data_IF_732100228930
#
_entry.id   IF_732100228930
#
_cell.length_a   1.000
_cell.length_b   1.000
_cell.length_c   1.000
_cell.angle_alpha   90.00
_cell.angle_beta   90.00
_cell.angle_gamma   90.00
#
_symmetry.space_group_name_H-M   'P 1'
#
loop_
_entity.id
_entity.type
_entity.pdbx_description
1 polymer ?
#
# COMPACT_ATOMS: atom_id res chain seq x y z
N UNK A 1 -0.13 16.96 9.81
CA UNK A 1 0.13 15.36 10.22
C UNK A 1 0.53 15.21 11.47
N UNK A 2 -0.23 14.14 12.17
CA UNK A 2 0.40 14.11 13.72
C UNK A 2 0.93 12.81 13.70
N UNK A 3 2.26 12.69 13.99
CA UNK A 3 3.41 11.45 14.20
C UNK A 3 4.12 10.95 15.91
N UNK A 4 3.86 9.67 15.98
CA UNK A 4 4.59 9.10 16.65
C UNK A 4 5.82 8.51 16.73
N UNK A 5 6.97 8.51 17.32
CA UNK A 5 8.21 7.88 17.03
C UNK A 5 8.47 7.03 17.99
N UNK A 6 8.46 5.92 18.14
CA UNK A 6 8.36 4.52 19.16
C UNK A 6 9.66 3.94 19.02
N UNK A 7 10.57 3.92 19.86
CA UNK A 7 11.50 2.93 19.73
C UNK A 7 12.43 3.01 21.40
N UNK A 8 12.95 1.56 21.57
CA UNK A 8 14.01 2.00 22.49
C UNK A 8 15.09 2.73 22.34
N UNK A 9 16.42 3.13 23.51
CA UNK A 9 16.94 4.14 23.94
C UNK A 9 18.04 3.54 22.78
N UNK A 10 18.86 4.73 22.32
CA UNK A 10 19.65 4.52 21.13
C UNK A 10 18.87 4.00 19.91
N UNK A 11 17.78 4.05 19.67
CA UNK A 11 17.35 3.71 18.40
C UNK A 11 17.21 4.64 16.90
N UNK A 12 17.44 6.09 17.40
CA UNK A 12 17.63 6.67 16.69
C UNK A 12 16.38 8.21 16.66
N UNK A 13 15.57 7.84 17.16
CA UNK A 13 14.51 8.62 17.34
C UNK A 13 14.28 10.10 16.74
N UNK A 14 15.08 10.60 17.80
CA UNK A 14 15.60 12.31 17.46
C UNK A 14 15.91 12.50 16.25
N UNK A 15 16.67 11.95 15.79
CA UNK A 15 17.58 11.92 14.61
C UNK A 15 16.21 11.81 13.42
N UNK A 16 15.57 10.99 13.55
CA UNK A 16 14.81 10.08 12.11
C UNK A 16 14.00 11.69 12.45
N UNK A 17 13.40 12.12 13.89
CA UNK A 17 12.38 13.29 14.04
C UNK A 17 12.77 14.17 13.28
N UNK A 18 14.13 15.02 13.33
CA UNK A 18 14.80 16.25 12.45
C UNK A 18 14.50 15.91 10.87
N UNK A 19 14.32 14.52 10.03
CA UNK A 19 14.39 14.52 8.71
C UNK A 19 12.61 14.84 8.37
N UNK A 20 11.95 13.88 9.47
CA UNK A 20 10.37 14.05 9.22
C UNK A 20 9.84 15.40 9.64
N UNK A 21 10.90 16.08 10.64
CA UNK A 21 9.91 17.19 10.24
C UNK A 21 10.68 18.42 9.77
N UNK A 22 11.28 18.41 8.89
CA UNK A 22 12.12 18.97 7.55
C UNK A 22 10.76 18.28 6.64
N UNK A 23 11.00 17.00 6.40
CA UNK A 23 10.25 17.29 5.14
C UNK A 23 8.52 17.27 5.33
N UNK A 24 8.22 17.14 6.46
CA UNK A 24 6.49 17.69 6.46
C UNK A 24 6.33 18.46 7.00
N UNK A 25 7.49 19.87 7.36
CA UNK A 25 7.28 20.64 7.88
C UNK A 25 6.08 20.99 9.48
N UNK A 26 6.28 20.15 9.72
CA UNK A 26 5.85 19.75 11.09
C UNK A 26 6.64 19.85 12.54
N UNK A 27 6.34 20.24 13.82
CA UNK A 27 6.40 20.55 15.21
C UNK A 27 7.41 19.53 15.54
N UNK A 28 8.34 19.37 15.85
CA UNK A 28 8.61 18.51 16.92
C UNK A 28 8.82 18.86 18.26
N UNK A 29 7.78 17.89 19.32
CA UNK A 29 7.90 17.74 20.57
C UNK A 29 8.28 16.58 21.10
N UNK A 30 9.45 16.46 21.59
CA UNK A 30 10.26 16.01 22.79
C UNK A 30 10.19 16.04 23.99
N UNK A 31 9.13 15.66 24.92
CA UNK A 31 9.09 15.57 26.02
C UNK A 31 10.53 16.27 27.06
N UNK A 32 11.15 15.37 26.57
CA UNK A 32 12.74 15.31 27.19
C UNK A 32 13.12 16.41 27.59
N UNK A 33 13.03 17.76 26.25
CA UNK A 33 13.55 18.77 26.22
C UNK A 33 12.78 19.97 27.02
N UNK A 34 11.19 19.52 26.54
CA UNK A 34 10.26 20.20 27.88
C UNK A 34 10.86 20.26 28.94
N UNK A 35 10.43 19.15 29.56
CA UNK A 35 11.25 19.14 30.53
C UNK A 35 12.36 20.07 31.45
N UNK A 36 13.51 19.37 30.46
CA UNK A 36 14.98 20.21 30.64
C UNK A 36 14.81 21.93 30.76
N UNK A 37 13.93 22.51 29.95
CA UNK A 37 13.21 23.78 29.81
C UNK A 37 12.62 24.42 30.94
N UNK A 38 11.55 23.53 31.51
CA UNK A 38 10.58 23.70 32.54
C UNK A 38 11.65 23.93 34.55
N UNK A 39 12.63 22.86 33.58
CA UNK A 39 13.74 22.70 35.50
C UNK A 39 14.32 24.13 35.53
N UNK A 40 14.86 24.06 34.21
CA UNK A 40 15.86 25.65 33.57
C UNK A 40 15.08 27.08 34.31
N UNK A 41 13.43 27.50 34.11
CA UNK A 41 12.80 28.10 34.38
C UNK A 41 12.14 28.36 35.75
N UNK A 42 12.54 27.26 36.53
CA UNK A 42 12.40 27.31 37.92
C UNK A 42 11.12 27.28 38.61
N UNK A 43 10.65 27.79 40.18
CA UNK A 43 9.41 27.35 40.37
C UNK A 43 9.30 25.94 40.66
N UNK A 44 7.64 25.76 40.91
CA UNK A 44 7.51 24.88 41.58
C UNK A 44 7.60 23.62 41.20
N UNK A 45 7.07 23.78 39.71
CA UNK A 45 7.34 22.74 38.84
C UNK A 45 8.72 22.01 38.83
N UNK A 46 10.18 22.79 38.45
CA UNK A 46 11.44 22.83 38.99
C UNK A 46 12.03 21.64 40.17
N UNK A 47 11.16 21.95 41.18
CA UNK A 47 11.19 21.79 42.37
C UNK A 47 10.82 20.43 42.33
N UNK A 48 9.74 20.04 41.71
CA UNK A 48 9.12 18.54 41.51
C UNK A 48 10.10 17.99 40.76
N UNK A 49 10.87 18.42 39.68
CA UNK A 49 11.68 18.01 38.79
C UNK A 49 12.67 17.20 39.36
N UNK A 50 13.35 18.18 40.37
CA UNK A 50 14.94 18.02 40.56
C UNK A 50 14.07 17.11 41.70
N UNK A 51 13.79 17.13 42.42
CA UNK A 51 13.48 15.20 43.51
C UNK A 51 13.80 13.98 42.93
N UNK A 52 13.56 14.13 41.10
CA UNK A 52 13.64 12.35 40.45
C UNK A 52 15.25 11.39 40.66
N UNK A 53 14.61 10.90 41.02
CA UNK A 53 16.31 9.33 40.83
C UNK A 53 16.37 10.06 38.95
N UNK A 54 17.79 9.57 38.84
CA UNK A 54 18.30 9.56 37.51
C UNK A 54 18.05 8.34 37.17
N UNK A 55 17.27 8.16 35.62
CA UNK A 55 16.78 7.21 34.37
C UNK A 55 15.03 7.08 35.11
N UNK A 56 14.65 7.73 36.36
CA UNK A 56 13.11 7.42 36.62
C UNK A 56 11.84 8.48 35.76
N UNK A 57 10.79 7.96 35.38
CA UNK A 57 9.62 9.08 34.59
C UNK A 57 9.76 10.28 35.26
N UNK A 58 9.05 11.30 34.84
CA UNK A 58 8.93 12.40 35.25
C UNK A 58 7.41 12.42 35.78
N UNK A 59 6.64 13.05 36.70
CA UNK A 59 5.57 12.94 36.89
C UNK A 59 4.53 12.97 35.79
N UNK A 60 3.45 12.51 35.55
CA UNK A 60 2.44 12.19 34.23
C UNK A 60 1.80 13.36 34.04
N UNK A 61 1.42 14.15 35.30
CA UNK A 61 0.87 15.30 35.07
C UNK A 61 1.68 16.51 34.51
N UNK A 62 2.94 16.48 35.26
CA UNK A 62 3.87 17.65 34.66
C UNK A 62 4.04 17.35 33.15
N UNK A 63 4.12 15.78 32.68
CA UNK A 63 4.59 15.64 31.05
C UNK A 63 3.23 16.31 30.22
N UNK A 64 1.99 15.91 30.73
CA UNK A 64 0.66 16.15 29.88
C UNK A 64 0.91 17.60 29.89
N UNK A 65 0.90 17.96 31.04
CA UNK A 65 0.60 19.66 30.98
C UNK A 65 1.85 20.15 29.71
N UNK A 66 3.00 19.99 29.18
CA UNK A 66 3.92 20.67 28.94
C UNK A 66 3.81 20.10 27.47
N UNK A 67 2.97 18.54 27.06
CA UNK A 67 2.93 18.45 25.74
C UNK A 67 1.31 19.12 25.44
N UNK A 68 0.48 19.06 26.22
CA UNK A 68 -1.08 19.63 25.92
C UNK A 68 -0.27 21.19 25.41
N UNK A 69 0.71 21.77 25.79
CA UNK A 69 0.77 23.42 25.82
C UNK A 69 1.71 23.52 24.18
N UNK A 70 2.41 22.20 24.09
CA UNK A 70 3.42 22.18 22.80
C UNK A 70 1.89 21.29 21.49
N UNK A 71 1.45 20.73 21.74
CA UNK A 71 0.37 20.41 20.53
C UNK A 71 -0.46 21.26 20.58
N UNK A 72 -1.02 22.24 21.61
CA UNK A 72 -1.87 23.83 21.12
C UNK A 72 -1.05 24.41 20.02
N UNK A 73 0.36 24.68 19.69
CA UNK A 73 0.93 26.05 19.37
C UNK A 73 1.77 25.03 18.04
N UNK A 74 1.21 23.64 17.73
CA UNK A 74 1.43 23.25 16.35
C UNK A 74 0.90 23.57 15.30
N UNK A 75 0.72 24.11 14.77
CA UNK A 75 -0.54 24.79 13.59
C UNK A 75 -0.01 23.90 12.46
N UNK A 76 0.82 23.13 12.55
CA UNK A 76 0.59 21.77 10.58
C UNK A 76 0.51 20.64 11.00
N UNK A 77 0.93 20.17 12.35
CA UNK A 77 0.68 18.85 13.32
C UNK A 77 2.37 18.94 13.94
N UNK A 78 2.56 17.52 14.30
CA UNK A 78 3.81 17.72 15.31
C UNK A 78 4.22 15.72 14.82
N UNK A 79 5.60 15.65 15.00
CA UNK A 79 6.19 14.70 15.69
C UNK A 79 6.39 14.47 17.18
N UNK A 80 5.58 13.52 17.73
CA UNK A 80 6.11 13.30 19.10
C UNK A 80 7.66 12.26 19.30
N UNK A 81 8.54 12.69 19.71
CA UNK A 81 9.96 12.05 20.28
C UNK A 81 9.45 11.03 21.21
N UNK A 82 9.48 9.96 21.57
CA UNK A 82 9.83 9.81 22.97
C UNK A 82 8.55 9.31 23.63
N UNK A 83 7.56 9.85 23.09
CA UNK A 83 5.82 10.01 24.08
C UNK A 83 5.07 9.33 22.74
N UNK A 84 3.96 8.69 23.33
CA UNK A 84 3.72 8.08 24.73
C UNK A 84 4.88 6.73 25.40
N UNK A 85 5.55 6.82 26.57
CA UNK A 85 6.17 6.21 27.22
C UNK A 85 5.91 5.17 27.94
N UNK A 86 4.26 5.15 28.09
CA UNK A 86 3.33 4.15 29.11
C UNK A 86 2.09 4.12 28.39
N UNK A 87 1.32 2.79 28.91
CA UNK A 87 -0.27 2.85 28.87
C UNK A 87 -1.04 3.99 29.35
N UNK A 88 -0.55 4.87 30.66
CA UNK A 88 -1.67 5.66 31.13
C UNK A 88 -1.23 6.99 29.94
N UNK A 89 -0.14 7.50 29.57
CA UNK A 89 -0.34 8.13 28.22
C UNK A 89 -0.66 7.84 27.59
N UNK A 90 -0.88 7.11 26.74
CA UNK A 90 -1.94 6.75 25.70
C UNK A 90 -2.88 6.88 26.09
N UNK A 91 -3.80 6.72 27.10
CA UNK A 91 -5.20 6.82 27.85
C UNK A 91 -5.17 8.72 28.20
N UNK A 92 -4.15 9.03 28.37
CA UNK A 92 -3.82 10.37 28.40
C UNK A 92 -4.24 11.31 26.99
N UNK A 93 -3.72 10.84 26.11
CA UNK A 93 -3.89 11.39 24.89
C UNK A 93 -5.48 11.52 24.56
N UNK A 94 -5.29 10.06 23.98
CA UNK A 94 -6.92 9.59 23.65
C UNK A 94 -8.17 10.33 24.78
N UNK A 95 -8.16 10.65 26.28
CA UNK A 95 -8.99 11.36 26.39
C UNK A 95 -9.17 13.05 26.26
N UNK A 96 -7.62 13.53 26.04
CA UNK A 96 -7.57 14.76 25.57
C UNK A 96 -8.12 15.18 24.21
N UNK A 97 -8.52 14.33 23.01
CA UNK A 97 -8.44 14.17 21.64
C UNK A 97 -7.59 14.43 20.92
N UNK A 98 -6.29 14.08 21.41
CA UNK A 98 -5.30 14.50 20.64
C UNK A 98 -4.80 13.41 19.60
N UNK A 99 -5.35 13.57 18.36
CA UNK A 99 -5.80 12.87 17.41
C UNK A 99 -3.73 12.57 16.67
N UNK A 100 -3.96 11.01 16.76
CA UNK A 100 -2.76 10.28 16.29
C UNK A 100 -3.36 10.30 14.80
N UNK A 101 -1.64 10.06 13.71
CA UNK A 101 -2.18 9.78 12.11
C UNK A 101 -1.46 8.46 11.92
N UNK A 102 0.11 8.49 12.28
CA UNK A 102 1.11 7.44 11.97
C UNK A 102 1.74 7.24 13.59
N UNK A 103 1.97 6.24 13.61
CA UNK A 103 2.79 5.48 14.38
C UNK A 103 4.11 4.65 14.19
N UNK A 104 5.44 4.95 14.27
CA UNK A 104 6.91 4.73 13.10
C UNK A 104 6.97 3.98 14.46
N UNK A 105 7.42 2.52 14.75
CA UNK A 105 7.79 2.03 15.18
C UNK A 105 9.89 1.68 15.15
N UNK A 106 10.75 1.96 15.82
CA UNK A 106 12.25 2.02 15.36
C UNK A 106 12.42 0.77 15.87
N UNK A 107 12.27 -0.54 15.30
CA UNK A 107 12.86 -2.06 15.86
C UNK A 107 14.78 -2.37 15.13
N UNK A 108 14.89 -2.45 16.48
CA UNK A 108 16.35 -2.18 16.83
C UNK A 108 17.42 -3.10 17.72
N UNK A 109 17.70 -4.01 17.27
CA UNK A 109 18.22 -5.23 18.01
C UNK A 109 19.57 -4.35 19.41
N UNK A 110 18.82 -5.34 20.19
CA UNK A 110 19.41 -4.90 21.50
C UNK A 110 20.89 -5.09 21.27
N UNK A 111 21.75 -6.01 20.68
CA UNK A 111 23.10 -5.08 20.51
C UNK A 111 23.85 -4.42 19.96
N UNK A 112 22.61 -3.79 18.65
CA UNK A 112 22.59 -2.54 17.91
C UNK A 112 22.85 -1.34 18.88
N UNK A 113 21.79 -1.33 19.67
CA UNK A 113 21.22 -0.58 20.78
C UNK A 113 22.54 -0.27 21.73
N UNK A 114 22.88 -1.06 22.32
CA UNK A 114 24.45 -1.43 23.16
C UNK A 114 25.98 -0.39 22.67
N UNK A 115 25.91 -1.24 20.73
CA UNK A 115 26.81 -0.19 19.97
C UNK A 115 26.42 1.32 20.14
N UNK A 116 25.27 1.36 19.92
CA UNK A 116 25.44 2.81 19.48
C UNK A 116 25.31 3.92 20.65
N UNK A 117 24.75 3.22 21.97
CA UNK A 117 25.05 4.13 23.13
C UNK A 117 26.11 4.24 23.47
N UNK A 118 26.86 2.50 23.48
CA UNK A 118 28.37 3.31 23.90
C UNK A 118 28.98 3.98 23.19
N UNK A 119 29.03 3.83 22.16
CA UNK A 119 29.69 4.88 20.81
C UNK A 119 29.41 6.35 21.44
N UNK A 120 28.26 6.18 21.36
CA UNK A 120 27.53 7.76 21.81
C UNK A 120 28.54 8.36 23.41
N UNK A 121 28.74 7.76 23.84
CA UNK A 121 29.78 8.33 25.21
C UNK A 121 29.58 9.21 26.52
N UNK A 122 27.62 9.15 26.16
CA UNK A 122 27.18 10.10 27.47
C UNK A 122 27.42 9.70 29.23
N UNK A 123 27.49 10.57 29.62
CA UNK A 123 27.58 9.85 31.35
C UNK A 123 26.43 9.19 31.45
N UNK A 124 25.31 8.62 30.78
CA UNK A 124 24.30 7.76 31.31
C UNK A 124 24.43 6.31 30.42
N UNK A 125 24.98 6.56 29.88
CA UNK A 125 25.42 5.20 28.88
C UNK A 125 26.67 4.39 29.50
N UNK A 126 26.64 4.09 31.06
CA UNK A 126 27.25 3.01 31.21
C UNK A 126 26.45 2.19 30.91
N UNK A 127 27.14 1.07 30.71
CA UNK A 127 26.32 -0.44 30.42
C UNK A 127 25.59 -0.91 31.76
N UNK A 128 25.62 -0.65 33.04
CA UNK A 128 24.53 -0.79 34.02
C UNK A 128 23.18 -0.23 33.26
N UNK A 129 23.29 0.95 33.39
CA UNK A 129 22.26 2.14 32.95
C UNK A 129 21.55 1.57 32.02
N UNK A 130 22.40 1.68 30.77
CA UNK A 130 22.07 1.18 29.39
C UNK A 130 21.03 -0.43 29.57
N UNK A 131 21.43 -1.54 30.22
CA UNK A 131 20.61 -2.39 30.58
C UNK A 131 19.11 -2.09 31.74
N UNK A 132 19.65 -1.17 32.55
CA UNK A 132 18.56 -1.23 33.41
C UNK A 132 17.39 -0.12 32.04
N UNK A 133 17.88 0.87 31.27
CA UNK A 133 16.49 1.58 30.58
C UNK A 133 16.13 -0.09 29.08
N UNK A 134 17.24 -0.64 28.59
CA UNK A 134 16.17 -1.31 27.98
C UNK A 134 15.31 -2.51 28.67
N UNK A 135 15.51 -2.92 30.06
CA UNK A 135 14.69 -3.47 30.64
C UNK A 135 13.40 -2.39 30.95
N UNK A 136 13.50 -1.65 31.45
CA UNK A 136 12.50 -0.58 30.97
C UNK A 136 12.18 -0.55 30.07
N UNK A 137 12.16 -0.01 29.36
CA UNK A 137 11.86 0.07 27.82
C UNK A 137 10.79 -1.40 27.76
N UNK A 138 11.58 -2.57 27.39
CA UNK A 138 10.35 -3.45 27.37
C UNK A 138 9.37 -3.51 27.83
N UNK A 139 9.62 -3.37 29.32
CA UNK A 139 8.27 -3.16 30.51
C UNK A 139 7.05 -2.60 30.30
N UNK A 140 7.85 -1.24 29.92
CA UNK A 140 6.55 -0.17 29.84
C UNK A 140 6.46 0.66 28.75
N UNK A 141 6.93 0.56 27.74
CA UNK A 141 7.02 0.93 26.24
C UNK A 141 6.27 -0.29 25.50
N UNK A 142 6.89 -1.64 26.02
CA UNK A 142 6.42 -2.94 24.95
C UNK A 142 5.08 -3.16 24.98
N UNK A 143 4.69 -2.67 25.99
CA UNK A 143 2.80 -2.53 25.39
C UNK A 143 2.43 -1.47 25.26
N UNK A 144 2.56 -0.48 24.62
CA UNK A 144 2.43 0.74 23.69
C UNK A 144 2.25 0.77 22.75
N UNK A 145 3.64 -0.20 22.19
CA UNK A 145 4.36 -0.67 21.10
C UNK A 145 2.75 -1.51 20.57
N UNK A 146 2.60 -2.49 21.04
CA UNK A 146 1.52 -3.56 21.22
C UNK A 146 0.24 -3.21 21.04
N UNK A 147 -0.22 -2.12 21.82
CA UNK A 147 -1.08 -1.65 21.14
C UNK A 147 -1.48 -0.57 20.23
N UNK A 148 -0.52 -0.21 19.85
CA UNK A 148 -0.18 0.56 18.30
C UNK A 148 0.10 -0.33 17.21
N UNK A 149 0.70 -1.43 17.24
CA UNK A 149 0.31 -2.50 16.45
C UNK A 149 -1.14 -2.41 15.70
N UNK A 150 -1.90 -2.94 16.71
CA UNK A 150 -3.61 -3.35 16.39
C UNK A 150 -4.08 -2.38 15.55
N UNK A 151 -3.66 -0.80 15.89
CA UNK A 151 -4.15 0.43 15.06
C UNK A 151 -3.88 1.01 13.69
N UNK A 152 -4.87 1.44 13.08
CA UNK A 152 -4.50 1.71 11.67
C UNK A 152 -3.46 2.62 11.87
N UNK A 153 -2.48 2.77 10.74
CA UNK A 153 -1.61 3.67 10.88
C UNK A 153 0.03 3.15 11.32
N UNK A 154 -0.03 1.80 11.88
CA UNK A 154 1.35 1.75 12.19
C UNK A 154 2.60 1.38 11.35
N UNK A 155 3.56 1.65 11.56
CA UNK A 155 4.62 1.39 10.87
C UNK A 155 5.98 1.04 11.47
N UNK A 156 6.08 0.02 10.86
CA UNK A 156 7.31 -0.81 11.77
C UNK A 156 8.30 -0.74 11.16
N UNK A 157 9.66 -0.12 11.24
CA UNK A 157 11.06 0.10 10.25
C UNK A 157 11.79 -0.62 11.21
N UNK A 158 13.27 -1.76 10.54
CA UNK A 158 14.17 -2.05 10.85
C UNK A 158 15.14 -0.89 10.87
N UNK A 159 15.67 -0.29 11.88
CA UNK A 159 16.39 1.23 12.17
C UNK A 159 17.74 0.44 12.16
N UNK A 160 18.55 -0.47 11.42
CA UNK A 160 19.62 -0.89 11.64
C UNK A 160 20.27 -1.12 10.46
N UNK A 161 21.58 -1.39 10.52
CA UNK A 161 21.94 -1.69 8.85
C UNK A 161 22.39 -0.91 7.61
N UNK A 162 22.15 0.52 7.93
CA UNK A 162 22.29 1.60 6.90
C UNK A 162 22.53 3.15 7.38
N UNK A 163 23.14 3.92 6.78
CA UNK A 163 23.09 5.36 6.73
C UNK A 163 21.83 5.63 7.79
N UNK A 164 22.00 7.00 8.53
CA UNK A 164 21.19 7.65 8.87
C UNK A 164 20.28 8.01 7.91
N UNK A 165 20.26 8.72 6.72
CA UNK A 165 19.86 9.38 6.06
C UNK A 165 19.18 8.19 4.91
N UNK A 166 19.25 6.73 4.73
CA UNK A 166 19.19 5.94 3.85
C UNK A 166 17.80 5.58 5.06
N UNK A 167 17.67 5.49 6.04
CA UNK A 167 16.51 5.15 6.85
C UNK A 167 15.70 5.67 6.95
N UNK A 168 16.15 7.17 7.31
CA UNK A 168 15.49 8.33 7.17
C UNK A 168 14.42 8.65 6.22
N UNK A 169 14.65 8.34 4.85
CA UNK A 169 14.24 8.31 3.35
C UNK A 169 13.05 7.27 3.46
N UNK A 170 13.97 5.81 4.07
CA UNK A 170 12.86 4.78 4.36
C UNK A 170 11.46 4.95 4.86
N UNK A 171 11.90 5.64 6.31
CA UNK A 171 10.80 5.65 7.10
C UNK A 171 10.01 7.14 6.27
N UNK A 172 10.41 7.99 5.67
CA UNK A 172 9.54 8.97 4.87
C UNK A 172 8.54 8.42 4.01
N UNK A 173 9.23 7.79 3.10
CA UNK A 173 8.61 6.97 1.83
C UNK A 173 7.39 6.07 2.68
N UNK A 174 7.56 5.05 3.48
CA UNK A 174 6.62 5.03 4.31
C UNK A 174 5.08 5.48 5.20
N UNK A 175 5.91 6.51 5.50
CA UNK A 175 4.80 7.94 6.19
C UNK A 175 4.03 8.48 4.95
N UNK A 176 4.50 8.50 3.78
CA UNK A 176 3.82 8.85 2.32
C UNK A 176 2.87 8.21 1.84
N UNK A 177 3.09 6.60 2.11
CA UNK A 177 2.47 6.11 1.84
C UNK A 177 0.74 5.82 2.35
N UNK A 178 -0.07 6.57 1.85
CA UNK A 178 -1.27 6.04 2.62
C UNK A 178 -1.71 4.82 2.97
N UNK A 179 -2.38 4.71 4.30
CA UNK A 179 -2.84 3.83 5.00
C UNK A 179 -4.06 3.10 4.09
N UNK A 180 -4.42 2.17 4.05
CA UNK A 180 -5.73 1.26 3.56
C UNK A 180 -6.84 2.32 3.62
N UNK A 181 -6.92 2.44 4.99
CA UNK A 181 -7.91 3.52 5.90
C UNK A 181 -7.68 4.82 4.60
N UNK A 182 -7.11 5.36 5.00
CA UNK A 182 -6.47 6.82 4.26
C UNK A 182 -6.81 6.28 2.95
N UNK A 183 -6.51 5.15 1.99
CA UNK A 183 -6.72 5.19 0.48
C UNK A 183 -8.01 5.29 -0.08
N UNK A 184 -9.05 4.09 1.33
CA UNK A 184 -10.23 3.93 1.48
C UNK A 184 -11.33 5.93 1.26
N UNK A 185 -10.21 6.07 2.24
CA UNK A 185 -11.09 7.69 2.27
C UNK A 185 -10.90 8.58 1.35
N UNK A 186 -9.87 8.65 0.38
CA UNK A 186 -9.26 9.48 -0.58
C UNK A 186 -9.82 8.49 -2.05
N UNK A 187 -9.46 7.08 -2.20
CA UNK A 187 -10.64 6.42 -2.70
C UNK A 187 -12.42 6.74 -2.72
N UNK A 188 -12.78 7.80 -3.38
CA UNK A 188 -14.22 7.57 -3.12
C UNK A 188 -14.97 6.30 -3.80
N UNK A 189 -14.65 5.44 -2.25
CA UNK A 189 -15.35 4.19 -2.59
C UNK A 189 -16.79 4.31 -2.85
N UNK A 190 -17.24 2.97 -3.30
CA UNK A 190 -19.09 2.98 -3.95
C UNK A 190 -19.07 4.64 -4.82
N UNK A 191 -19.80 4.52 -4.85
CA UNK A 191 -20.85 5.56 -5.81
C UNK A 191 -19.91 6.72 -6.15
N UNK A 192 -18.66 6.93 -5.78
CA UNK A 192 -17.41 8.13 -6.16
C UNK A 192 -16.81 7.28 -6.99
N UNK A 193 -16.22 6.00 -6.93
CA UNK A 193 -15.41 5.24 -7.31
C UNK A 193 -15.18 5.61 -9.09
N UNK A 194 -13.90 6.27 -9.63
CA UNK A 194 -14.15 6.53 -10.83
C UNK A 194 -14.24 5.20 -11.58
N UNK A 195 -13.79 3.79 -11.20
CA UNK A 195 -13.54 2.46 -11.48
C UNK A 195 -15.28 1.70 -11.26
N UNK A 196 -16.09 2.35 -10.54
CA UNK A 196 -17.21 1.73 -10.43
C UNK A 196 -18.08 1.06 -11.87
N UNK A 197 -18.58 -0.28 -11.39
CA UNK A 197 -19.07 -0.77 -12.90
C UNK A 197 -18.45 -0.76 -14.12
N UNK A 198 -16.77 -0.62 -13.90
CA UNK A 198 -16.21 -0.52 -15.23
C UNK A 198 -15.04 -2.03 -15.23
N UNK A 199 -14.86 -2.58 -16.41
CA UNK A 199 -14.29 -4.12 -16.70
C UNK A 199 -13.30 -3.52 -18.41
N UNK A 200 -12.13 -3.85 -17.54
CA UNK A 200 -10.91 -3.94 -18.54
C UNK A 200 -10.83 -5.10 -19.03
N UNK A 201 -11.04 -5.99 -20.14
CA UNK A 201 -10.44 -6.94 -20.64
C UNK A 201 -8.96 -6.76 -21.35
N UNK A 202 -8.15 -7.34 -20.99
CA UNK A 202 -6.46 -7.75 -21.44
C UNK A 202 -6.55 -8.48 -22.59
N UNK A 203 -6.24 -8.69 -23.52
CA UNK A 203 -5.84 -9.60 -24.20
C UNK A 203 -5.09 -9.33 -25.35
N UNK A 204 -3.94 -10.69 -25.47
CA UNK A 204 -2.75 -10.52 -25.87
C UNK A 204 -1.94 -12.10 -25.53
N UNK A 205 -0.81 -12.62 -26.59
CA UNK A 205 -0.39 -13.90 -26.68
C UNK A 205 0.47 -13.87 -25.23
N UNK A 206 1.64 -14.88 -24.91
CA UNK A 206 2.18 -15.02 -23.99
C UNK A 206 3.59 -13.89 -24.99
N UNK A 207 4.56 -13.27 -24.41
CA UNK A 207 5.01 -12.51 -24.76
C UNK A 207 4.84 -10.93 -25.17
N UNK A 208 3.63 -10.75 -25.09
CA UNK A 208 2.81 -9.51 -26.00
C UNK A 208 2.86 -8.52 -24.84
N UNK A 209 3.24 -8.23 -23.72
CA UNK A 209 3.74 -7.23 -23.34
C UNK A 209 2.67 -6.92 -22.11
N UNK A 210 1.73 -7.50 -21.90
CA UNK A 210 0.56 -7.35 -20.92
C UNK A 210 0.69 -6.83 -19.77
N UNK A 211 1.49 -7.68 -18.89
CA UNK A 211 1.87 -7.74 -17.64
C UNK A 211 2.70 -6.14 -17.45
N UNK A 212 3.09 -5.50 -18.68
CA UNK A 212 3.95 -4.58 -18.83
C UNK A 212 3.11 -3.16 -18.93
N UNK A 213 1.99 -3.48 -19.48
CA UNK A 213 1.00 -2.46 -19.44
C UNK A 213 -0.38 -2.52 -18.61
N UNK A 214 -0.26 -3.73 -17.78
CA UNK A 214 -0.91 -3.39 -16.72
C UNK A 214 -0.28 -2.86 -15.26
N UNK A 215 0.96 -3.17 -15.27
CA UNK A 215 1.49 -2.61 -14.60
C UNK A 215 1.54 -0.60 -14.50
N UNK A 216 1.84 -0.23 -15.48
CA UNK A 216 2.07 1.00 -16.28
C UNK A 216 1.06 1.94 -16.42
N UNK A 217 -0.02 1.48 -17.54
CA UNK A 217 -0.97 1.89 -17.89
C UNK A 217 -2.32 2.19 -16.81
N UNK A 218 -2.51 0.77 -15.96
CA UNK A 218 -3.50 1.02 -14.77
C UNK A 218 -2.79 1.41 -13.35
N UNK A 219 -1.74 1.63 -13.46
CA UNK A 219 -1.12 2.05 -12.35
C UNK A 219 -1.71 3.43 -12.01
N UNK A 220 -2.27 3.42 -10.32
CA UNK A 220 -3.20 3.88 -9.79
C UNK A 220 -4.32 4.66 -9.59
N UNK A 221 -5.26 3.81 -10.89
CA UNK A 221 -6.35 3.75 -11.18
C UNK A 221 -7.41 3.20 -10.04
N UNK A 222 -6.61 2.63 -9.32
CA UNK A 222 -7.62 2.07 -7.97
C UNK A 222 -8.57 1.07 -8.83
N UNK A 223 -8.45 0.20 -9.78
CA UNK A 223 -9.43 -0.80 -10.68
C UNK A 223 -8.21 -2.12 -9.98
N UNK A 224 -9.11 -3.34 -9.57
CA UNK A 224 -8.68 -4.54 -9.09
C UNK A 224 -8.65 -5.40 -10.73
N UNK A 225 -6.66 -6.22 -9.94
CA UNK A 225 -6.37 -7.28 -10.93
C UNK A 225 -6.68 -8.22 -10.81
N UNK A 226 -7.70 -8.81 -11.67
CA UNK A 226 -7.63 -9.94 -11.98
C UNK A 226 -6.99 -10.89 -12.70
N UNK A 227 -5.76 -12.15 -12.46
CA UNK A 227 -4.97 -12.30 -12.91
C UNK A 227 -4.40 -13.56 -11.86
N UNK A 228 -4.93 -14.89 -12.70
CA UNK A 228 -4.16 -16.04 -11.89
C UNK A 228 -2.53 -16.48 -12.19
N UNK A 229 -1.88 -15.68 -12.53
CA UNK A 229 -0.13 -15.73 -13.04
C UNK A 229 0.28 -15.69 -12.05
N UNK A 230 -0.10 -14.53 -11.15
CA UNK A 230 0.79 -14.25 -10.23
C UNK A 230 0.57 -15.11 -9.01
N UNK A 231 -0.13 -15.77 -8.45
CA UNK A 231 -0.77 -16.35 -7.08
C UNK A 231 -0.03 -17.93 -7.84
N UNK A 232 -0.39 -18.25 -9.19
CA UNK A 232 0.64 -19.36 -9.76
C UNK A 232 1.98 -19.19 -9.56
N UNK A 233 2.77 -18.36 -9.86
CA UNK A 233 4.10 -18.24 -9.70
C UNK A 233 4.61 -18.46 -8.00
N UNK A 234 3.80 -17.54 -7.43
CA UNK A 234 4.14 -17.43 -5.96
C UNK A 234 3.69 -19.44 -5.46
N UNK A 235 2.90 -19.99 -6.00
CA UNK A 235 2.47 -21.57 -5.71
C UNK A 235 4.09 -22.06 -6.38
N UNK A 236 4.05 -21.79 -7.24
CA UNK A 236 5.23 -22.38 -7.93
C UNK A 236 6.48 -22.63 -7.06
N UNK A 237 7.16 -21.22 -6.56
CA UNK A 237 7.89 -21.05 -5.88
C UNK A 237 7.79 -21.31 -4.29
N UNK A 238 6.77 -21.45 -4.12
CA UNK A 238 5.76 -22.29 -2.47
C UNK A 238 6.63 -24.19 -2.41
N UNK A 239 6.31 -24.39 -3.78
CA UNK A 239 6.41 -26.10 -3.79
C UNK A 239 8.04 -26.08 -4.45
N UNK A 240 8.69 -24.85 -4.19
CA UNK A 240 9.80 -25.46 -4.84
C UNK A 240 10.06 -26.03 -6.43
N UNK A 241 9.22 -25.49 -7.64
CA UNK A 241 8.93 -26.39 -8.56
C UNK A 241 9.78 -24.85 -9.12
N UNK A 242 9.65 -25.54 -10.24
CA UNK A 242 10.23 -25.18 -11.56
C UNK A 242 9.81 -23.91 -12.44
N UNK A 243 10.46 -22.84 -12.58
CA UNK A 243 9.41 -21.48 -13.18
C UNK A 243 9.92 -22.01 -15.10
N UNK A 244 10.94 -22.72 -15.47
CA UNK A 244 10.53 -23.10 -16.53
C UNK A 244 9.44 -24.40 -17.09
N UNK A 245 8.93 -25.03 -16.08
CA UNK A 245 7.97 -25.87 -16.51
C UNK A 245 7.98 -26.99 -17.10
N UNK A 246 9.20 -28.20 -16.60
CA UNK A 246 9.44 -29.12 -16.89
C UNK A 246 8.30 -30.28 -17.42
N UNK A 247 8.31 -31.20 -18.20
CA UNK A 247 6.79 -32.36 -18.39
C UNK A 247 6.97 -32.76 -16.36
N UNK A 248 8.26 -33.13 -16.37
CA UNK A 248 8.21 -33.78 -15.14
C UNK A 248 7.24 -33.27 -13.81
N UNK A 249 6.77 -32.01 -13.92
CA UNK A 249 6.56 -31.58 -12.72
C UNK A 249 5.33 -31.48 -13.50
N UNK A 250 4.52 -31.57 -14.00
CA UNK A 250 3.13 -31.43 -14.68
C UNK A 250 2.16 -31.30 -13.61
N UNK A 251 1.97 -32.78 -12.71
CA UNK A 251 1.06 -33.15 -12.03
C UNK A 251 0.87 -32.23 -10.49
N UNK A 252 2.38 -31.57 -10.25
CA UNK A 252 2.07 -30.59 -9.44
C UNK A 252 1.67 -29.45 -9.98
N UNK A 253 2.50 -29.08 -10.49
CA UNK A 253 2.10 -27.83 -11.18
C UNK A 253 0.56 -27.38 -11.85
N UNK A 254 -0.22 -28.41 -12.26
CA UNK A 254 -1.76 -28.52 -12.63
C UNK A 254 -2.40 -27.81 -11.15
N UNK A 255 -1.98 -28.74 -10.24
CA UNK A 255 -2.69 -28.67 -8.85
C UNK A 255 -2.61 -26.96 -8.02
N UNK A 256 -1.44 -26.54 -8.44
CA UNK A 256 -1.12 -25.25 -8.03
C UNK A 256 -1.68 -24.54 -8.99
N UNK A 257 -1.93 -24.38 -10.28
CA UNK A 257 -2.86 -23.68 -11.30
C UNK A 257 -4.45 -23.73 -10.55
N UNK A 258 -4.80 -24.42 -10.80
CA UNK A 258 -6.09 -25.04 -10.08
C UNK A 258 -6.45 -24.26 -8.56
N UNK A 259 -5.36 -24.03 -7.79
CA UNK A 259 -5.58 -23.71 -6.91
C UNK A 259 -5.51 -21.86 -6.89
N UNK A 260 -4.76 -21.58 -7.98
CA UNK A 260 -4.41 -20.04 -7.87
C UNK A 260 -5.81 -19.47 -9.33
N UNK A 261 -6.15 -20.09 -9.43
CA UNK A 261 -7.50 -20.12 -10.61
C UNK A 261 -8.85 -20.09 -9.22
N UNK A 262 -8.70 -20.99 -8.14
CA UNK A 262 -10.08 -20.89 -7.33
C UNK A 262 -9.74 -19.33 -6.91
N UNK A 263 -8.22 -19.71 -6.21
CA UNK A 263 -8.15 -18.08 -4.91
C UNK A 263 -8.60 -16.83 -6.23
N UNK A 264 -8.32 -16.37 -7.40
CA UNK A 264 -8.32 -15.34 -8.28
C UNK A 264 -9.82 -15.54 -8.49
N UNK A 265 -10.78 -16.42 -8.57
CA UNK A 265 -11.97 -16.67 -8.62
C UNK A 265 -12.97 -16.16 -7.68
N UNK A 266 -12.71 -16.69 -6.35
CA UNK A 266 -12.97 -15.91 -5.56
C UNK A 266 -12.55 -14.00 -4.88
N UNK A 267 -11.92 -13.76 -5.34
CA UNK A 267 -11.29 -12.59 -5.29
C UNK A 267 -12.04 -11.45 -6.09
N UNK A 268 -12.41 -12.16 -7.32
CA UNK A 268 -13.13 -11.59 -8.52
C UNK A 268 -14.71 -11.64 -8.25
N UNK A 269 -14.98 -13.09 -7.35
CA UNK A 269 -16.68 -12.32 -6.83
C UNK A 269 -16.33 -11.33 -6.01
N UNK A 270 -15.78 -11.43 -4.73
CA UNK A 270 -16.15 -10.37 -3.62
C UNK A 270 -15.89 -8.98 -4.58
N UNK A 271 -15.14 -8.69 -5.45
CA UNK A 271 -14.95 -7.12 -6.49
C UNK A 271 -15.82 -7.18 -6.79
N UNK A 272 -17.04 -7.92 -7.65
CA UNK A 272 -17.87 -8.14 -8.29
C UNK A 272 -19.50 -7.54 -7.32
N UNK A 273 -19.22 -8.17 -6.21
CA UNK A 273 -20.44 -7.96 -5.24
C UNK A 273 -19.87 -6.32 -4.67
N UNK A 274 -18.65 -6.02 -4.26
CA UNK A 274 -18.31 -4.80 -3.92
C UNK A 274 -18.81 -3.76 -5.22
N UNK A 275 -18.92 -4.12 -6.36
CA UNK A 275 -18.91 -3.74 -7.74
C UNK A 275 -17.66 -2.53 -8.10
N UNK A 276 -16.70 -3.15 -7.83
CA UNK A 276 -15.13 -2.42 -7.80
C UNK A 276 -14.93 -2.60 -9.59
N UNK A 277 -14.23 -1.57 -9.82
CA UNK A 277 -13.60 -1.51 -10.95
C UNK A 277 -12.35 -2.68 -11.27
N UNK A 278 -12.92 -3.47 -12.67
CA UNK A 278 -11.80 -4.34 -12.90
C UNK A 278 -11.13 -4.49 -14.07
N UNK A 279 -9.74 -5.14 -13.66
CA UNK A 279 -8.45 -5.28 -14.69
C UNK A 279 -8.58 -7.15 -15.11
N UNK A 280 -8.94 -7.87 -16.31
CA UNK A 280 -9.24 -9.11 -15.87
C UNK A 280 -8.23 -9.60 -17.13
N UNK A 281 -7.17 -9.71 -16.45
CA UNK A 281 -6.02 -10.01 -17.28
C UNK A 281 -5.84 -11.59 -17.99
N UNK A 282 -6.16 -12.02 -19.06
CA UNK A 282 -6.30 -13.13 -20.06
C UNK A 282 -5.61 -12.76 -21.25
N UNK A 283 -5.49 -14.05 -21.63
CA UNK A 283 -4.88 -14.51 -22.79
C UNK A 283 -5.73 -13.95 -24.28
N UNK A 284 -6.98 -14.04 -24.41
CA UNK A 284 -8.01 -13.17 -25.12
C UNK A 284 -8.13 -14.86 -26.45
N UNK A 285 -7.06 -15.66 -25.63
CA UNK A 285 -7.39 -16.92 -26.72
C UNK A 285 -8.53 -17.80 -26.80
N UNK A 286 -9.48 -17.65 -25.57
CA UNK A 286 -11.02 -18.56 -25.47
C UNK A 286 -11.93 -16.92 -25.82
N UNK A 287 -12.36 -17.25 -27.06
CA UNK A 287 -13.33 -16.29 -27.10
C UNK A 287 -14.62 -16.26 -26.59
N UNK A 288 -14.79 -17.95 -26.39
CA UNK A 288 -16.18 -18.03 -25.48
C UNK A 288 -16.06 -17.43 -24.21
N UNK A 289 -14.78 -18.18 -23.51
CA UNK A 289 -15.15 -17.63 -22.11
C UNK A 289 -14.83 -15.73 -21.62
N UNK A 290 -14.04 -15.30 -22.54
CA UNK A 290 -14.86 -13.84 -22.58
C UNK A 290 -15.46 -13.20 -23.03
N UNK A 291 -16.74 -14.04 -24.04
CA UNK A 291 -17.68 -13.87 -24.33
C UNK A 291 -18.98 -13.42 -22.83
N UNK A 292 -18.54 -14.83 -22.54
CA UNK A 292 -19.39 -14.59 -20.85
C UNK A 292 -19.11 -14.31 -19.88
N UNK A 293 -17.86 -13.77 -19.96
CA UNK A 293 -17.67 -13.06 -18.94
C UNK A 293 -18.25 -11.94 -18.97
N UNK A 294 -18.02 -11.11 -20.41
CA UNK A 294 -18.28 -10.12 -20.63
C UNK A 294 -20.45 -9.77 -20.93
N UNK A 295 -20.91 -10.48 -21.06
CA UNK A 295 -22.12 -10.94 -20.89
C UNK A 295 -22.35 -11.11 -19.81
N UNK A 296 -21.82 -11.55 -18.75
CA UNK A 296 -22.62 -12.02 -17.43
C UNK A 296 -22.13 -10.44 -16.47
N UNK A 297 -20.83 -9.69 -16.88
CA UNK A 297 -20.37 -8.31 -16.56
C UNK A 297 -21.47 -7.24 -16.74
N UNK A 298 -21.90 -7.71 -18.05
CA UNK A 298 -22.76 -6.23 -18.71
C UNK A 298 -24.20 -6.68 -17.59
N UNK A 299 -24.43 -7.78 -17.96
CA UNK A 299 -26.06 -8.14 -17.40
C UNK A 299 -26.01 -7.89 -15.53
N UNK A 300 -24.99 -7.65 -14.69
CA UNK A 300 -25.09 -6.71 -13.94
C UNK A 300 -24.69 -5.67 -13.82
N UNK A 301 -24.55 -4.91 -14.84
CA UNK A 301 -24.22 -3.50 -14.74
C UNK A 301 -23.12 -2.94 -15.18
N UNK A 302 -21.76 -3.67 -15.42
CA UNK A 302 -20.56 -3.18 -15.70
C UNK A 302 -20.75 -2.93 -17.25
N UNK A 303 -19.97 -1.77 -17.59
CA UNK A 303 -19.39 -1.45 -18.75
C UNK A 303 -18.17 -2.14 -18.95
N UNK A 304 -18.03 -2.96 -20.29
CA UNK A 304 -17.33 -3.35 -20.79
C UNK A 304 -15.98 -2.88 -21.67
N UNK A 305 -14.86 -3.06 -21.24
CA UNK A 305 -13.87 -2.81 -22.26
C UNK A 305 -12.39 -3.16 -22.74
N UNK A 306 -11.77 -2.92 -24.15
CA UNK A 306 -10.93 -3.96 -24.12
C UNK A 306 -9.49 -3.26 -24.36
N UNK A 307 -8.91 -3.72 -23.95
CA UNK A 307 -7.07 -3.54 -24.69
C UNK A 307 -6.51 -4.49 -24.99
N UNK A 308 -5.87 -5.00 -26.58
CA UNK A 308 -5.38 -5.62 -26.81
C UNK A 308 -4.31 -5.32 -27.34
N UNK A 309 -3.09 -6.43 -26.74
CA UNK A 309 -1.88 -5.86 -27.04
C UNK A 309 -1.49 -6.76 -28.41
N UNK A 310 -1.24 -6.19 -29.28
CA UNK A 310 -0.82 -7.12 -30.42
C UNK A 310 0.71 -7.28 -30.19
N UNK A 311 1.34 -7.88 -31.10
CA UNK A 311 2.31 -8.49 -31.66
C UNK A 311 2.67 -9.37 -32.21
N UNK A 312 3.79 -9.52 -33.03
CA UNK A 312 4.43 -10.44 -34.10
C UNK A 312 4.67 -11.70 -33.19
N UNK A 313 4.54 -12.84 -34.25
CA UNK A 313 4.83 -14.00 -33.34
C UNK A 313 6.46 -13.86 -32.89
N UNK A 314 7.62 -13.54 -33.94
CA UNK A 314 8.59 -13.48 -33.73
C UNK A 314 8.85 -12.55 -32.68
N UNK A 315 8.52 -11.41 -32.36
CA UNK A 315 8.75 -10.52 -31.17
C UNK A 315 7.99 -11.35 -29.90
N UNK A 316 6.80 -11.96 -29.93
CA UNK A 316 6.44 -12.70 -28.99
C UNK A 316 7.33 -13.79 -28.30
N UNK A 317 8.13 -14.46 -29.54
CA UNK A 317 9.19 -15.69 -28.95
C UNK A 317 10.21 -15.14 -28.35
N UNK A 318 10.83 -13.91 -29.59
CA UNK A 318 12.32 -13.68 -28.78
C UNK A 318 11.59 -12.84 -27.34
N UNK A 319 10.73 -12.52 -27.00
CA UNK A 319 10.67 -12.23 -25.38
C UNK A 319 10.29 -13.06 -24.28
N UNK A 320 9.67 -14.16 -24.75
CA UNK A 320 9.78 -15.28 -24.29
C UNK A 320 11.04 -16.10 -23.93
N UNK A 321 11.46 -16.21 -24.72
CA UNK A 321 13.26 -16.80 -24.51
C UNK A 321 14.10 -16.08 -23.29
N UNK A 322 13.54 -14.72 -22.92
CA UNK A 322 14.63 -14.08 -22.55
C UNK A 322 14.05 -13.86 -21.34
N UNK A 323 13.02 -14.14 -20.72
CA UNK A 323 12.00 -14.06 -19.87
C UNK A 323 12.69 -15.35 -18.57
N UNK A 324 12.55 -15.04 -17.46
CA UNK A 324 13.01 -16.05 -16.12
C UNK A 324 12.07 -17.11 -16.24
N UNK A 325 10.37 -16.79 -16.51
CA UNK A 325 9.62 -17.92 -16.84
C UNK A 325 9.05 -18.23 -18.39
N UNK A 326 9.80 -19.01 -18.92
CA UNK A 326 9.46 -19.20 -20.50
C UNK A 326 8.62 -20.36 -20.59
N UNK A 327 7.81 -20.32 -21.33
CA UNK A 327 7.21 -21.68 -21.94
C UNK A 327 7.47 -21.99 -23.37
N UNK A 328 7.18 -23.42 -23.60
CA UNK A 328 7.82 -23.84 -24.73
C UNK A 328 7.12 -23.20 -25.95
N UNK A 329 7.94 -23.05 -26.56
CA UNK A 329 7.58 -22.23 -27.92
C UNK A 329 6.32 -22.68 -29.35
N UNK A 330 6.14 -23.90 -29.09
CA UNK A 330 4.76 -24.20 -29.56
C UNK A 330 3.48 -23.81 -28.99
N UNK A 331 3.58 -23.51 -27.81
CA UNK A 331 2.98 -23.17 -26.72
C UNK A 331 2.61 -21.77 -27.28
N UNK A 332 3.45 -20.91 -27.36
CA UNK A 332 3.36 -19.56 -27.76
C UNK A 332 3.02 -19.44 -29.29
N UNK A 333 3.20 -19.99 -29.76
CA UNK A 333 2.61 -20.08 -30.89
C UNK A 333 1.45 -20.40 -31.36
N UNK A 334 0.84 -21.41 -30.56
CA UNK A 334 -0.61 -21.55 -30.59
C UNK A 334 -1.33 -20.52 -29.82
N UNK A 335 -0.77 -20.27 -28.76
CA UNK A 335 -1.41 -18.57 -28.11
C UNK A 335 -1.52 -18.05 -29.06
N UNK A 336 -0.38 -17.49 -29.68
CA UNK A 336 -0.49 -16.25 -30.60
C UNK A 336 -1.65 -16.58 -31.28
N UNK A 337 -1.53 -17.55 -32.38
CA UNK A 337 -2.89 -17.64 -33.79
C UNK A 337 -3.71 -18.08 -33.36
N UNK A 338 -4.72 -18.44 -31.58
CA UNK A 338 -5.34 -18.50 -31.44
C UNK A 338 -6.22 -16.65 -31.07
N UNK A 339 -5.13 -16.22 -30.28
CA UNK A 339 -5.32 -14.67 -30.22
C UNK A 339 -5.77 -13.75 -31.30
N UNK A 340 -4.84 -13.55 -32.65
CA UNK A 340 -4.94 -13.06 -33.65
C UNK A 340 -6.26 -13.42 -34.38
N UNK A 341 -6.54 -14.98 -34.34
CA UNK A 341 -7.80 -15.49 -34.83
C UNK A 341 -9.37 -15.01 -34.34
N UNK A 342 -8.93 -14.59 -33.13
CA UNK A 342 -10.24 -13.56 -32.59
C UNK A 342 -10.35 -12.00 -32.27
N UNK A 343 -9.52 -11.42 -32.96
CA UNK A 343 -9.79 -10.40 -33.47
C UNK A 343 -10.54 -9.49 -33.66
N UNK A 344 -10.72 -10.02 -34.56
CA UNK A 344 -12.01 -9.36 -35.49
C UNK A 344 -13.06 -9.64 -34.59
N UNK A 345 -13.14 -10.76 -34.09
CA UNK A 345 -14.76 -11.25 -33.02
C UNK A 345 -14.80 -10.12 -31.73
N UNK A 346 -13.40 -9.83 -31.28
CA UNK A 346 -13.66 -8.80 -30.35
C UNK A 346 -14.26 -7.28 -30.62
N UNK A 347 -13.68 -7.06 -31.66
CA UNK A 347 -13.75 -5.79 -32.39
C UNK A 347 -15.41 -5.24 -32.67
N UNK A 348 -16.06 -6.37 -32.76
CA UNK A 348 -18.04 -6.86 -32.73
C UNK A 348 -18.41 -7.05 -31.16
N UNK A 349 -17.21 -7.98 -30.80
CA UNK A 349 -17.89 -7.77 -28.93
C UNK A 349 -18.10 -6.28 -28.21
N UNK A 350 -17.07 -5.66 -28.49
CA UNK A 350 -16.69 -4.62 -27.57
C UNK A 350 -16.88 -2.92 -28.30
N UNK A 351 -17.17 -3.07 -29.45
CA UNK A 351 -17.15 -2.15 -30.66
C UNK A 351 -16.18 -0.53 -30.56
N UNK A 352 -16.03 -0.40 -31.69
CA UNK A 352 -14.74 0.61 -31.71
C UNK A 352 -14.46 1.71 -30.28
N UNK A 353 -15.44 2.01 -30.12
CA UNK A 353 -15.27 3.03 -28.90
C UNK A 353 -14.65 2.03 -27.97
N UNK A 354 -15.18 1.17 -27.88
CA UNK A 354 -15.04 0.42 -26.08
C UNK A 354 -13.53 -0.63 -26.37
N UNK A 355 -12.29 -0.53 -27.53
CA UNK A 355 -11.59 -1.90 -27.78
C UNK A 355 -10.79 -0.66 -27.84
N UNK A 356 -9.40 -0.78 -27.64
CA UNK A 356 -8.11 -0.13 -28.33
C UNK A 356 -6.99 -1.71 -28.06
N UNK A 357 -6.78 -1.37 -29.45
CA UNK A 357 -5.52 -2.23 -30.27
C UNK A 357 -4.22 -1.45 -30.36
N UNK A 358 -3.17 -1.90 -29.62
CA UNK A 358 -1.98 -1.61 -29.04
C UNK A 358 -1.03 -2.13 -30.12
N UNK A 359 -0.59 -1.68 -31.06
CA UNK A 359 1.16 -2.78 -31.23
C UNK A 359 2.21 -2.08 -30.74
N UNK A 360 2.67 -3.80 -29.90
CA UNK A 360 3.60 -3.40 -29.44
C UNK A 360 4.71 -4.46 -29.46
N UNK A 361 5.12 -4.23 -30.81
CA UNK A 361 6.45 -5.09 -32.00
C UNK A 361 7.81 -4.15 -31.44
N UNK A 362 7.62 -2.99 -30.80
CA UNK A 362 8.90 -2.60 -31.03
C UNK A 362 9.49 -2.04 -29.10
N UNK A 363 10.78 -1.74 -29.45
CA UNK A 363 11.68 -2.18 -28.22
C UNK A 363 12.06 -0.73 -27.49
N UNK A 364 11.54 0.28 -28.45
CA UNK A 364 12.85 1.73 -28.80
C UNK A 364 11.78 2.47 -27.49
N UNK A 365 13.01 3.27 -26.70
CA UNK A 365 12.09 3.87 -25.35
C UNK A 365 10.89 5.13 -25.58
N UNK A 366 11.03 5.41 -26.89
CA UNK A 366 10.10 5.96 -27.22
C UNK A 366 8.97 5.86 -27.59
N UNK A 367 8.79 4.55 -27.91
CA UNK A 367 8.03 4.24 -28.91
C UNK A 367 6.98 3.49 -27.77
N UNK A 368 7.89 2.80 -26.89
CA UNK A 368 7.04 2.14 -25.74
C UNK A 368 6.18 3.29 -24.48
N UNK A 369 7.38 4.76 -24.56
CA UNK A 369 6.23 5.27 -23.72
C UNK A 369 4.94 6.40 -24.84
N UNK A 370 4.87 5.73 -26.36
CA UNK A 370 3.97 6.20 -26.98
C UNK A 370 2.34 5.48 -26.33
N UNK A 371 2.84 4.22 -26.64
CA UNK A 371 2.61 2.97 -26.18
C UNK A 371 1.85 3.00 -25.05
N UNK A 372 2.39 3.22 -24.42
CA UNK A 372 1.59 3.54 -22.81
C UNK A 372 0.49 5.05 -22.82
N UNK A 373 1.29 5.78 -23.28
CA UNK A 373 0.59 7.36 -23.13
C UNK A 373 -0.88 7.02 -23.69
N UNK A 374 -0.68 6.29 -24.75
CA UNK A 374 -2.47 5.88 -25.58
C UNK A 374 -3.28 5.12 -24.74
N UNK A 375 -2.77 4.17 -24.46
CA UNK A 375 -3.68 3.10 -23.33
C UNK A 375 -4.15 3.93 -22.09
N UNK A 376 -2.87 4.59 -21.25
CA UNK A 376 -3.23 5.48 -20.01
C UNK A 376 -4.36 6.70 -20.25
N UNK A 377 -4.31 6.72 -21.38
CA UNK A 377 -4.96 8.16 -22.31
C UNK A 377 -6.96 7.49 -22.36
N UNK A 378 -6.72 6.05 -23.33
CA UNK A 378 -7.23 5.52 -23.28
C UNK A 378 -8.55 5.31 -21.73
N UNK A 379 -8.02 4.52 -20.99
CA UNK A 379 -8.45 4.03 -20.06
C UNK A 379 -8.80 5.64 -19.19
N UNK A 380 -7.81 6.14 -18.49
CA UNK A 380 -8.62 7.35 -17.92
C UNK A 380 -9.59 8.26 -18.70
N UNK A 381 -9.71 8.13 -19.93
CA UNK A 381 -10.90 8.71 -20.92
C UNK A 381 -12.18 7.86 -20.00
N UNK A 382 -12.06 6.49 -20.00
CA UNK A 382 -13.62 5.20 -19.74
C UNK A 382 -13.63 5.80 -17.92
N UNK A 383 -12.52 6.29 -17.45
CA UNK A 383 -12.86 6.31 -15.66
C UNK A 383 -13.46 7.34 -15.88
N UNK A 384 -13.05 8.68 -16.20
CA UNK A 384 -13.98 9.98 -15.90
C UNK A 384 -15.22 9.81 -16.45
N UNK A 385 -15.99 9.27 -17.02
CA UNK A 385 -17.27 8.76 -17.91
C UNK A 385 -17.98 8.40 -17.33
N UNK A 386 -19.20 8.75 -16.44
CA UNK A 386 -20.47 7.73 -15.51
C UNK A 386 -20.28 6.39 -16.24
N UNK A 387 -20.79 5.69 -15.63
CA UNK A 387 -21.46 4.40 -15.84
C UNK A 387 -22.73 4.62 -16.92
N UNK A 388 -22.62 3.70 -18.13
CA UNK A 388 -23.83 3.85 -19.10
C UNK A 388 -24.98 3.14 -19.25
N UNK A 389 -24.27 1.75 -18.17
CA UNK A 389 -25.21 0.65 -17.90
C UNK A 389 -26.53 1.59 -17.02
N UNK A 390 -27.60 0.73 -17.39
CA UNK A 390 -28.61 1.33 -17.35
C UNK A 390 -28.59 0.27 -15.59
N UNK A 391 -28.78 -0.58 -15.35
CA UNK A 391 -28.10 -1.16 -13.55
C UNK A 391 -28.14 -0.45 -13.01
N UNK A 392 -26.44 0.01 -13.34
CA UNK A 392 -25.40 0.73 -12.70
C UNK A 392 -26.28 2.03 -12.16
N UNK A 393 -26.06 2.71 -13.26
CA UNK A 393 -26.86 4.33 -13.02
C UNK A 393 -28.46 3.80 -11.75
N UNK A 394 -28.99 3.07 -12.70
CA UNK A 394 -30.47 3.32 -11.19
C UNK A 394 -29.81 2.38 -9.52
N UNK A 395 -28.32 1.53 -9.87
CA UNK A 395 -28.08 1.46 -8.57
C UNK A 395 -27.33 2.73 -8.07
N UNK A 396 -26.58 3.41 -8.36
CA UNK A 396 -25.78 4.33 -8.30
C UNK A 396 -26.98 5.84 -7.69
N UNK A 397 -27.64 5.58 -8.27
CA UNK A 397 -29.02 6.75 -8.17
C UNK A 397 -29.47 6.30 -6.76
N UNK A 398 -29.73 5.23 -6.24
CA UNK A 398 -30.14 4.37 -5.07
C UNK A 398 -29.20 4.98 -3.78
N UNK A 399 -27.82 4.48 -4.11
CA UNK A 399 -27.19 4.96 -2.95
C UNK A 399 -26.81 5.78 -2.81
N UNK A 400 -26.93 7.23 -3.86
CA UNK A 400 -26.45 8.10 -3.32
C UNK A 400 -27.91 9.19 -2.82
N UNK A 401 -28.94 8.72 -2.56
CA UNK A 401 -30.15 9.09 -2.23
C UNK A 401 -29.87 8.46 -0.38
N UNK A 402 -29.63 7.08 -0.42
CA UNK A 402 -29.57 6.45 1.21
C UNK A 402 -28.38 7.07 1.80
N UNK A 403 -27.25 7.67 0.94
CA UNK A 403 -26.18 8.54 1.85
C UNK A 403 -26.36 9.90 2.36
N UNK A 404 -27.45 10.64 1.15
CA UNK A 404 -28.06 12.05 1.66
C UNK A 404 -28.55 11.66 3.04
N UNK A 405 -29.84 10.37 2.69
CA UNK A 405 -30.52 10.32 4.35
C UNK A 405 -29.86 9.68 5.05
N UNK A 406 -28.69 9.07 5.36
CA UNK A 406 -27.57 8.97 6.50
C UNK A 406 -27.08 10.65 6.79
N UNK A 407 -27.13 11.17 5.66
CA UNK A 407 -26.07 12.33 6.17
C UNK A 407 -27.31 13.42 6.72
N UNK A 408 -28.19 13.66 6.40
CA UNK A 408 -29.24 14.50 7.46
C UNK A 408 -29.56 14.00 8.57
N UNK A 409 -29.69 12.52 8.56
CA UNK A 409 -29.69 12.03 10.19
C UNK A 409 -28.31 12.28 11.21
N UNK A 410 -27.41 12.84 10.75
CA UNK A 410 -26.34 13.05 11.51
C UNK A 410 -26.20 15.03 11.68
N UNK A 411 -26.72 15.39 10.93
CA UNK A 411 -27.35 16.44 11.50
C UNK A 411 -27.94 17.31 12.66
N UNK A 412 -29.44 16.52 12.66
CA UNK A 412 -29.84 16.75 13.92
C UNK A 412 -29.98 15.72 14.69
#
# INVERSE_FOLDING_TARGET
MNIILIGGPGSGKSTYAEFITKEFNIDHIYPGELLRKAKAQGGEMAKRLSNLGKGEFAPNDIVLKLVKDAVAKANKGFVFDGYPRYMQQVKDLEKEGIKIDKVVYLNVSPEEVIRRLTARGREDDKPEIIKNRIALYKKETGPVVEYYRKKPGFIEVKAEGGEPEEIAKMIINKLKQKTFKEMREFIKEGVYDPGIFKAFFLAGGPGSGKTFVTQSAFAGTGLKVVNSDAAFERGLKQANLSLKMPDEEEYFRNLIRDRAKATTNTALDTYIKGRLGLVIDATGRDLQLVQSQVALLRHIGYDCYMVFVNTSLDVALERNATRGRSIPEYIVQRSWEGVQANIGAYQRLFSPNKMLIIDNNRSEKELVSQVLNTASRFIRSRLTTKPQNGIAMNWIKKELEAKKRIWDLKIT
#
